data_IF_629549917882
#
_entry.id   IF_629549917882
#
_cell.length_a   1.000
_cell.length_b   1.000
_cell.length_c   1.000
_cell.angle_alpha   90.00
_cell.angle_beta   90.00
_cell.angle_gamma   90.00
#
_symmetry.space_group_name_H-M   'P 1'
#
loop_
_entity.id
_entity.type
_entity.pdbx_description
1 polymer ?
#
# COMPACT_ATOMS: atom_id res chain seq x y z
N UNK A 1 -2.25 19.33 12.26
CA UNK A 1 -2.53 19.76 10.92
C UNK A 1 -1.50 19.02 9.54
N UNK A 2 -2.47 18.06 8.84
CA UNK A 2 -1.64 17.14 8.22
C UNK A 2 -0.75 17.62 7.31
N UNK A 3 -0.58 19.08 6.84
CA UNK A 3 0.62 19.51 5.90
C UNK A 3 1.84 19.70 7.00
N UNK A 4 1.33 19.34 8.09
CA UNK A 4 2.91 20.22 9.15
C UNK A 4 4.10 19.38 8.65
N UNK A 5 3.06 17.51 8.90
CA UNK A 5 4.25 16.56 8.52
C UNK A 5 5.00 16.40 6.86
N UNK A 6 6.39 16.02 6.67
CA UNK A 6 6.76 15.99 5.60
C UNK A 6 6.11 14.44 4.94
N UNK A 7 5.73 14.58 4.32
CA UNK A 7 5.06 13.08 3.79
C UNK A 7 6.18 12.68 2.45
N UNK A 8 6.46 10.91 2.66
CA UNK A 8 7.25 10.32 1.93
C UNK A 8 6.27 9.18 0.87
N UNK A 9 6.34 9.28 -0.43
CA UNK A 9 5.94 8.22 -1.02
C UNK A 9 6.18 7.32 -2.14
N UNK A 10 5.29 6.92 -2.78
CA UNK A 10 5.87 6.05 -3.84
C UNK A 10 5.84 7.22 -5.47
N UNK A 11 6.90 6.80 -6.22
CA UNK A 11 7.36 7.37 -7.67
C UNK A 11 4.77 7.62 -8.34
N UNK A 12 5.13 8.90 -8.59
CA UNK A 12 3.87 9.23 -9.25
C UNK A 12 4.00 8.43 -10.57
N UNK A 13 4.93 7.90 -11.02
CA UNK A 13 5.02 7.81 -12.81
C UNK A 13 4.36 6.37 -12.61
N UNK A 14 5.50 5.67 -11.87
CA UNK A 14 5.26 3.90 -11.47
C UNK A 14 3.51 3.14 -10.67
N UNK A 15 3.10 4.69 -10.11
CA UNK A 15 1.99 4.01 -8.99
C UNK A 15 1.14 4.81 -8.67
N UNK A 16 0.76 5.28 -9.91
CA UNK A 16 -0.55 6.43 -10.42
C UNK A 16 -1.85 6.25 -9.47
N UNK A 17 -2.37 4.75 -9.30
CA UNK A 17 -3.33 4.01 -8.37
C UNK A 17 -2.75 4.71 -7.27
N UNK A 18 -1.70 4.59 -6.43
CA UNK A 18 -1.39 4.69 -5.55
C UNK A 18 -1.83 6.36 -5.15
N UNK A 19 -1.23 6.85 -5.39
CA UNK A 19 -1.33 8.68 -5.71
C UNK A 19 -3.06 9.15 -5.66
N UNK A 20 -3.90 7.98 -6.72
CA UNK A 20 -5.09 8.20 -6.56
C UNK A 20 -5.44 7.81 -5.19
N UNK A 21 -5.38 6.88 -4.97
CA UNK A 21 -5.57 6.67 -2.98
C UNK A 21 -5.28 7.47 -2.12
N UNK A 22 -4.21 7.81 -2.23
CA UNK A 22 -4.06 9.08 -1.25
C UNK A 22 -4.61 10.20 -1.65
N UNK A 23 -5.18 10.80 -2.88
CA UNK A 23 -5.86 11.46 -2.90
C UNK A 23 -7.34 11.75 -2.29
N UNK A 24 -7.58 10.58 -2.29
CA UNK A 24 -8.83 10.08 -1.87
C UNK A 24 -8.59 9.97 -0.60
N UNK A 25 -8.08 9.45 0.40
CA UNK A 25 -7.64 9.45 1.05
C UNK A 25 -7.77 10.57 2.36
N UNK A 26 -7.16 12.08 1.46
CA UNK A 26 -6.75 12.79 2.32
C UNK A 26 -8.09 14.11 1.46
N UNK A 27 -8.74 13.63 1.13
CA UNK A 27 -9.44 14.65 -0.12
C UNK A 27 -10.54 15.65 1.10
N UNK A 28 -11.07 15.16 2.45
CA UNK A 28 -11.96 15.36 3.74
C UNK A 28 -10.95 16.78 4.15
N UNK A 29 -9.25 16.42 4.15
CA UNK A 29 -8.68 17.23 4.84
C UNK A 29 -8.09 18.71 3.97
N UNK A 30 -8.64 19.63 5.19
CA UNK A 30 -8.48 20.86 4.25
C UNK A 30 -6.55 21.77 3.94
N UNK A 31 -5.87 21.08 4.79
CA UNK A 31 -4.40 21.04 4.58
C UNK A 31 -3.66 19.36 3.65
N UNK A 32 -3.86 19.33 3.06
CA UNK A 32 -3.16 18.14 2.23
C UNK A 32 -1.81 17.80 2.34
N UNK A 33 -0.97 16.70 2.76
CA UNK A 33 0.54 16.38 3.24
C UNK A 33 0.76 16.80 1.88
N UNK A 34 2.09 17.30 2.10
CA UNK A 34 3.28 17.66 1.26
C UNK A 34 4.16 16.39 0.54
N UNK A 35 4.10 15.91 -0.60
CA UNK A 35 5.32 15.08 -0.59
C UNK A 35 6.09 15.39 -0.81
N UNK A 36 7.37 15.46 0.09
CA UNK A 36 8.36 15.87 -0.09
C UNK A 36 9.60 14.93 -0.84
N UNK A 37 9.55 13.59 -0.90
CA UNK A 37 10.50 12.18 -1.72
C UNK A 37 9.77 11.25 -1.71
N UNK A 38 9.56 10.99 -3.52
CA UNK A 38 9.49 10.34 -3.94
C UNK A 38 10.16 8.80 -4.16
N UNK A 39 9.63 7.23 -3.70
CA UNK A 39 10.68 6.34 -4.46
C UNK A 39 10.19 5.54 -5.33
N UNK A 40 10.66 4.01 -6.04
CA UNK A 40 10.42 3.34 -6.87
C UNK A 40 10.28 2.37 -5.79
N UNK A 41 9.99 2.11 -4.63
CA UNK A 41 9.28 0.78 -3.93
C UNK A 41 9.20 0.92 -2.60
N UNK A 42 8.11 0.43 -1.51
CA UNK A 42 7.65 0.11 -0.44
C UNK A 42 9.12 0.24 0.50
N UNK A 43 10.27 -0.79 0.42
CA UNK A 43 11.22 -0.71 0.90
C UNK A 43 12.21 0.45 0.86
N UNK A 44 12.38 1.28 -0.16
CA UNK A 44 12.93 2.71 0.20
C UNK A 44 11.99 3.75 0.88
N UNK A 45 10.50 3.89 0.27
CA UNK A 45 9.84 4.08 1.42
C UNK A 45 9.81 4.00 2.94
N UNK A 46 10.13 3.31 3.31
CA UNK A 46 10.16 2.69 4.90
C UNK A 46 11.40 2.89 5.35
N UNK A 47 12.78 3.18 4.49
CA UNK A 47 14.07 2.98 5.24
C UNK A 47 13.55 5.09 5.29
N UNK A 48 13.52 5.51 4.36
CA UNK A 48 13.00 7.28 4.57
C UNK A 48 12.48 7.39 5.89
N UNK A 49 11.02 6.64 6.27
CA UNK A 49 10.48 6.82 7.41
C UNK A 49 11.57 6.78 8.71
N UNK A 50 12.48 5.16 8.55
CA UNK A 50 12.91 5.08 9.48
C UNK A 50 14.41 6.31 9.71
N UNK A 51 14.44 6.81 8.51
CA UNK A 51 15.48 7.88 8.67
C UNK A 51 15.08 9.22 8.91
N UNK A 52 13.77 9.27 9.73
CA UNK A 52 12.92 10.57 10.44
C UNK A 52 12.71 11.63 8.97
N UNK A 53 12.85 11.02 7.82
CA UNK A 53 12.36 12.20 6.61
C UNK A 53 11.15 12.47 6.56
N UNK A 54 10.34 11.65 6.97
CA UNK A 54 8.67 12.18 7.03
C UNK A 54 7.68 10.88 7.38
N UNK A 55 6.75 10.94 7.25
CA UNK A 55 5.26 9.90 7.33
C UNK A 55 5.49 9.25 6.01
N UNK A 56 4.43 8.11 5.94
CA UNK A 56 3.95 7.44 4.59
C UNK A 56 2.74 6.88 5.25
N UNK A 57 1.49 6.43 4.26
CA UNK A 57 0.56 5.91 4.05
C UNK A 57 1.42 4.31 3.88
N UNK A 58 0.85 3.19 4.56
CA UNK A 58 1.43 1.54 4.79
C UNK A 58 0.00 1.12 4.29
N UNK A 59 0.28 -0.09 3.70
CA UNK A 59 -1.01 -1.25 4.46
C UNK A 59 -0.14 -1.98 5.55
N UNK A 60 -1.16 -2.37 6.18
CA UNK A 60 -0.67 -3.15 7.68
C UNK A 60 -0.05 -4.38 7.02
N UNK A 61 -0.02 -5.08 5.79
CA UNK A 61 0.54 -6.54 5.54
C UNK A 61 2.12 -5.91 5.82
N UNK A 62 2.47 -5.20 5.24
CA UNK A 62 3.88 -4.41 5.81
C UNK A 62 4.08 -4.09 6.62
N UNK A 63 3.47 -4.44 7.41
CA UNK A 63 4.21 -4.64 9.16
C UNK A 63 4.82 -6.17 9.29
N UNK A 64 5.01 -6.96 8.81
CA UNK A 64 5.14 -8.23 8.59
C UNK A 64 6.91 -8.08 7.99
N UNK A 65 6.68 -7.41 6.93
CA UNK A 65 7.95 -6.61 6.41
C UNK A 65 8.95 -6.26 6.91
N UNK A 66 8.41 -5.11 7.71
CA UNK A 66 9.06 -4.14 8.39
C UNK A 66 9.43 -4.04 9.68
N UNK A 67 9.14 -5.30 10.67
CA UNK A 67 8.82 -5.39 11.99
C UNK A 67 8.78 -3.87 12.55
N UNK A 68 9.80 -3.91 13.89
CA UNK A 68 9.65 -2.84 14.64
C UNK A 68 10.26 -1.71 13.75
N UNK A 69 10.69 -1.42 12.96
CA UNK A 69 11.96 -0.33 12.37
C UNK A 69 11.13 0.78 12.40
N UNK A 70 8.97 0.65 11.98
CA UNK A 70 8.71 1.78 11.95
C UNK A 70 7.06 1.41 13.11
N UNK A 71 6.62 2.60 13.07
CA UNK A 71 5.46 2.08 13.73
C UNK A 71 4.23 2.82 13.27
N UNK A 72 3.61 1.64 13.23
CA UNK A 72 2.21 1.37 12.07
C UNK A 72 0.66 1.94 12.77
N UNK A 73 0.17 2.77 12.37
CA UNK A 73 -0.85 3.59 12.93
C UNK A 73 -2.24 3.43 12.33
N UNK A 74 -3.06 2.55 13.12
CA UNK A 74 -4.39 2.63 12.25
C UNK A 74 -5.02 3.98 11.62
N UNK A 75 -5.60 3.82 10.47
CA UNK A 75 -6.30 5.45 10.42
C UNK A 75 -7.62 5.00 10.98
N UNK A 76 -8.36 5.48 11.02
CA UNK A 76 -9.53 5.94 12.10
C UNK A 76 -10.48 7.10 11.31
N UNK A 77 -11.48 6.81 10.85
CA UNK A 77 -12.01 5.41 9.91
C UNK A 77 -11.98 4.58 9.09
N UNK A 78 -11.27 3.33 9.37
CA UNK A 78 -10.48 2.76 8.03
C UNK A 78 -11.13 2.69 6.73
N UNK A 79 -10.02 2.98 6.53
CA UNK A 79 -10.24 3.48 4.53
C UNK A 79 -10.82 2.48 3.75
N UNK A 80 -11.55 2.32 2.81
CA UNK A 80 -12.15 1.00 2.01
C UNK A 80 -10.64 0.05 1.76
N UNK A 81 -11.11 -1.39 2.28
CA UNK A 81 -10.14 -2.74 2.06
C UNK A 81 -9.42 -2.35 0.66
N UNK A 82 -8.22 -2.92 0.57
CA UNK A 82 -7.63 -3.18 -0.36
C UNK A 82 -7.58 -4.23 -0.77
N UNK A 83 -8.50 -4.94 -1.88
CA UNK A 83 -8.61 -5.86 -2.56
C UNK A 83 -7.54 -6.72 -2.72
N UNK A 84 -6.92 -7.86 -2.13
CA UNK A 84 -5.76 -9.00 -2.78
C UNK A 84 -6.74 -9.74 -3.71
N UNK A 85 -5.65 -9.87 -5.04
CA UNK A 85 -6.17 -10.78 -5.93
C UNK A 85 -5.13 -11.68 -6.15
N UNK A 86 -5.14 -12.90 -7.36
CA UNK A 86 -4.32 -13.50 -8.07
C UNK A 86 -4.26 -12.69 -9.48
N UNK A 87 -2.50 -12.47 -9.67
CA UNK A 87 -2.20 -11.79 -10.84
C UNK A 87 -1.61 -12.80 -11.78
N UNK A 88 -2.06 -13.35 -12.89
CA UNK A 88 -1.70 -14.04 -13.46
C UNK A 88 -1.27 -13.64 -15.41
N UNK A 89 -0.22 -14.05 -15.81
CA UNK A 89 -0.16 -13.51 -17.68
C UNK A 89 -1.59 -13.74 -18.92
N UNK A 90 -1.72 -12.87 -19.14
CA UNK A 90 -2.53 -12.84 -20.44
C UNK A 90 -2.88 -14.19 -21.39
N UNK A 91 -3.94 -14.99 -21.83
CA UNK A 91 -3.72 -15.83 -22.33
C UNK A 91 -3.89 -17.37 -21.43
N UNK A 92 -3.41 -18.65 -22.30
CA UNK A 92 -3.21 -20.35 -22.12
C UNK A 92 -2.82 -20.23 -20.59
N UNK A 93 -3.23 -20.36 -19.62
CA UNK A 93 -2.36 -20.49 -18.14
C UNK A 93 -2.28 -22.30 -17.99
N UNK A 94 -0.95 -22.46 -18.00
CA UNK A 94 -1.00 -23.98 -17.79
C UNK A 94 -2.06 -24.37 -16.53
N UNK A 95 -2.01 -25.99 -16.48
CA UNK A 95 -3.03 -26.75 -15.86
C UNK A 95 -2.57 -26.32 -13.97
N UNK A 96 -0.97 -25.90 -14.55
CA UNK A 96 -0.57 -26.04 -12.86
C UNK A 96 -1.16 -24.61 -12.09
N UNK A 97 -0.83 -23.42 -13.11
CA UNK A 97 -1.83 -22.22 -12.77
C UNK A 97 -3.36 -22.19 -12.46
N UNK A 98 -3.95 -22.96 -13.08
CA UNK A 98 -5.49 -23.11 -12.97
C UNK A 98 -5.22 -24.21 -11.79
N UNK A 99 -4.73 -24.83 -11.39
CA UNK A 99 -5.16 -25.68 -10.03
C UNK A 99 -4.90 -24.62 -9.12
N UNK A 100 -3.39 -23.68 -9.16
CA UNK A 100 -3.28 -23.18 -8.06
C UNK A 100 -4.00 -22.01 -7.93
N UNK A 101 -5.19 -21.25 -8.98
CA UNK A 101 -5.78 -20.47 -8.69
C UNK A 101 -6.53 -21.15 -8.33
N UNK A 102 -7.50 -22.43 -8.26
CA UNK A 102 -8.83 -23.41 -7.73
C UNK A 102 -9.08 -23.04 -6.14
N UNK A 103 -7.07 -24.17 -5.86
CA UNK A 103 -7.43 -23.65 -4.65
C UNK A 103 -7.26 -22.42 -3.92
N UNK A 104 -6.52 -21.61 -4.16
CA UNK A 104 -6.52 -20.29 -3.55
C UNK A 104 -7.72 -19.57 -3.61
N UNK A 105 -8.49 -19.62 -4.64
CA UNK A 105 -10.01 -19.28 -4.33
C UNK A 105 -10.93 -19.94 -3.48
N UNK A 106 -10.52 -21.36 -3.23
CA UNK A 106 -11.16 -22.24 -2.06
C UNK A 106 -11.08 -21.56 -0.91
N UNK A 107 -9.65 -21.81 -0.45
CA UNK A 107 -9.29 -21.36 0.73
C UNK A 107 -9.34 -19.92 1.11
N UNK A 108 -9.30 -19.14 0.55
CA UNK A 108 -9.48 -17.41 0.52
C UNK A 108 -11.67 -17.47 0.62
N UNK A 109 -12.40 -18.16 0.09
CA UNK A 109 -13.38 -18.31 0.70
C UNK A 109 -13.89 -18.79 1.84
N UNK A 110 -13.37 -20.29 2.37
CA UNK A 110 -13.58 -20.41 3.67
C UNK A 110 -12.72 -20.00 4.95
N UNK A 111 -12.30 -19.07 4.83
CA UNK A 111 -11.27 -17.91 5.58
C UNK A 111 -12.28 -16.49 6.13
N UNK A 112 -13.34 -16.16 5.44
CA UNK A 112 -14.53 -15.71 5.42
C UNK A 112 -15.40 -16.07 6.60
#
# INVERSE_FOLDING_TARGET
DAAQEPFVGLTREDFSDYHRYLASLFASVKNKPRVIEEHDGMTSVVSAVEAGTGVAVAVEALGYTFGNRVKLVRLTPEPKPISFGIAARKGRLSPATEKFWQCAKEKAAASK
#
